data_IF_571729621119
#
_entry.id   IF_571729621119
#
_cell.length_a   1.000
_cell.length_b   1.000
_cell.length_c   1.000
_cell.angle_alpha   90.00
_cell.angle_beta   90.00
_cell.angle_gamma   90.00
#
_symmetry.space_group_name_H-M   'P 1'
#
loop_
_entity.id
_entity.type
_entity.pdbx_description
1 polymer ?
#
# COMPACT_ATOMS: atom_id res chain seq x y z
N UNK A 1 -0.54 -3.40 20.05
CA UNK A 1 -1.68 -4.23 19.64
C UNK A 1 -1.34 -6.07 18.66
N UNK A 2 -0.80 -5.46 17.82
CA UNK A 2 -0.33 -6.95 17.07
C UNK A 2 0.55 -7.89 17.74
N UNK A 3 1.35 -7.14 18.68
CA UNK A 3 2.06 -7.97 19.27
C UNK A 3 0.81 -8.79 20.75
N UNK A 4 0.73 -8.24 20.80
CA UNK A 4 -0.76 -8.77 22.36
C UNK A 4 -1.79 -9.83 21.93
N UNK A 5 -2.07 -9.18 20.33
CA UNK A 5 -3.53 -10.40 19.65
C UNK A 5 -2.72 -11.65 19.13
N UNK A 6 -1.48 -11.54 18.88
CA UNK A 6 -0.76 -12.16 18.19
C UNK A 6 -0.04 -13.41 19.67
N UNK A 7 0.18 -13.13 20.85
CA UNK A 7 0.63 -13.42 21.84
C UNK A 7 -0.98 -14.27 22.22
N UNK A 8 -1.96 -14.00 22.51
CA UNK A 8 -3.34 -13.62 22.57
C UNK A 8 -3.70 -15.36 21.75
N UNK A 9 -3.30 -14.92 20.57
CA UNK A 9 -3.55 -16.05 19.39
C UNK A 9 -2.84 -17.38 19.56
N UNK A 10 -1.69 -17.12 19.96
CA UNK A 10 -0.88 -18.26 20.45
C UNK A 10 -1.04 -18.95 21.61
N UNK A 11 -1.72 -18.77 22.30
CA UNK A 11 -2.09 -19.06 23.84
C UNK A 11 -2.92 -19.91 23.79
N UNK A 12 -3.67 -19.92 22.95
CA UNK A 12 -4.85 -20.93 22.56
C UNK A 12 -4.09 -21.60 21.40
N UNK A 13 -4.11 -23.65 22.15
CA UNK A 13 -3.23 -24.07 21.09
C UNK A 13 -3.87 -24.31 19.92
N UNK A 14 -3.59 -25.06 18.64
CA UNK A 14 -4.32 -25.09 17.26
C UNK A 14 -4.62 -23.99 16.47
N UNK A 15 -4.76 -22.70 17.23
CA UNK A 15 -5.03 -21.48 16.43
C UNK A 15 -4.05 -20.58 15.83
N UNK A 16 -2.66 -20.96 16.19
CA UNK A 16 -1.43 -20.12 15.43
C UNK A 16 -0.69 -21.05 14.54
N UNK A 17 -0.91 -22.40 14.46
CA UNK A 17 -0.77 -23.12 13.67
C UNK A 17 -2.30 -23.70 13.45
N UNK A 18 -2.40 -24.80 12.64
CA UNK A 18 -3.11 -25.74 12.00
C UNK A 18 -2.80 -26.70 12.16
N UNK A 19 -3.25 -27.41 13.13
CA UNK A 19 -3.30 -29.11 13.46
C UNK A 19 -2.05 -28.97 14.90
N UNK A 20 -1.70 -28.23 15.23
CA UNK A 20 -0.55 -28.28 16.41
C UNK A 20 -1.44 -28.21 17.71
N UNK A 21 -1.77 -29.73 18.31
CA UNK A 21 -2.52 -29.52 19.78
C UNK A 21 -1.79 -29.24 21.02
N UNK A 22 -0.40 -29.24 21.01
CA UNK A 22 0.61 -28.78 22.10
C UNK A 22 0.68 -27.27 22.37
N UNK A 23 1.05 -27.06 23.95
CA UNK A 23 0.85 -25.66 24.22
C UNK A 23 2.24 -25.23 23.62
N UNK A 24 2.22 -24.45 22.70
CA UNK A 24 2.92 -23.25 22.02
C UNK A 24 3.74 -22.70 23.08
N UNK A 25 2.90 -22.42 24.34
CA UNK A 25 3.59 -21.32 25.33
C UNK A 25 3.42 -23.08 26.69
N UNK A 26 4.65 -23.37 26.73
CA UNK A 26 4.55 -23.98 28.12
C UNK A 26 4.57 -23.66 29.47
N UNK A 27 3.98 -22.27 29.94
CA UNK A 27 3.84 -21.70 31.02
C UNK A 27 3.01 -20.24 30.79
N UNK A 28 1.99 -20.13 30.86
CA UNK A 28 1.04 -19.03 30.77
C UNK A 28 1.09 -18.48 31.79
N UNK A 29 2.13 -18.29 32.97
CA UNK A 29 2.67 -17.58 34.08
C UNK A 29 2.32 -15.94 33.32
N UNK A 30 1.79 -14.70 34.27
CA UNK A 30 1.89 -13.44 34.10
C UNK A 30 2.93 -12.86 33.93
N UNK A 31 4.21 -13.15 34.55
CA UNK A 31 5.40 -12.68 34.16
C UNK A 31 5.91 -13.03 33.06
N UNK A 32 5.77 -13.99 32.47
CA UNK A 32 6.70 -14.62 31.26
C UNK A 32 5.49 -13.96 29.96
N UNK A 33 4.48 -13.77 30.04
CA UNK A 33 3.57 -12.86 29.16
C UNK A 33 3.95 -11.51 29.05
N UNK A 34 4.13 -10.96 30.18
CA UNK A 34 4.83 -9.63 30.24
C UNK A 34 6.60 -9.21 29.72
N UNK A 35 7.53 -10.18 29.73
CA UNK A 35 8.58 -10.84 29.13
C UNK A 35 8.34 -10.83 27.60
N UNK A 36 7.34 -11.62 27.40
CA UNK A 36 7.18 -11.77 25.79
C UNK A 36 6.87 -10.88 25.24
N UNK A 37 5.78 -9.70 25.73
CA UNK A 37 5.17 -8.41 25.15
C UNK A 37 6.04 -7.80 25.09
N UNK A 38 6.82 -7.29 26.45
CA UNK A 38 8.38 -6.29 26.28
C UNK A 38 9.16 -6.52 25.43
N UNK A 39 9.82 -8.36 25.25
CA UNK A 39 10.78 -8.33 23.93
C UNK A 39 10.40 -7.76 22.44
N UNK A 40 9.24 -8.62 22.12
CA UNK A 40 8.31 -7.71 21.24
C UNK A 40 8.04 -6.48 21.03
N UNK A 41 7.62 -5.98 22.07
CA UNK A 41 8.06 -4.09 21.38
C UNK A 41 9.10 -3.82 21.65
N UNK A 42 10.19 -4.12 21.92
CA UNK A 42 11.39 -4.06 22.32
C UNK A 42 12.08 -4.17 20.84
N UNK A 43 11.67 -5.10 20.30
CA UNK A 43 12.22 -5.45 18.84
C UNK A 43 11.32 -5.03 17.74
N UNK A 44 10.21 -4.45 17.94
CA UNK A 44 9.61 -2.94 17.18
C UNK A 44 10.09 -1.72 17.01
N UNK A 45 10.71 -1.10 18.63
CA UNK A 45 11.18 -0.37 18.67
C UNK A 45 12.53 0.16 18.28
N UNK A 46 13.18 -1.33 18.26
CA UNK A 46 14.79 -1.19 17.52
C UNK A 46 14.49 -1.09 15.87
N UNK A 47 13.12 -1.96 15.49
CA UNK A 47 12.80 -1.81 14.16
C UNK A 47 12.41 -0.60 13.56
N UNK A 48 11.71 0.16 14.78
CA UNK A 48 11.55 1.56 14.33
C UNK A 48 12.65 2.53 14.18
N UNK A 49 13.82 2.44 14.91
CA UNK A 49 14.81 3.66 14.98
C UNK A 49 15.99 3.21 13.99
N UNK A 50 15.82 1.71 13.37
CA UNK A 50 16.86 1.77 12.34
C UNK A 50 16.25 2.08 11.00
N UNK A 51 14.36 1.97 10.75
CA UNK A 51 13.60 2.70 10.09
C UNK A 51 13.90 4.39 10.06
N UNK A 52 13.97 4.82 10.96
CA UNK A 52 14.46 6.49 11.34
C UNK A 52 15.74 6.42 10.54
N UNK A 53 17.00 5.53 11.07
CA UNK A 53 18.31 5.88 10.66
C UNK A 53 18.35 5.82 9.16
N UNK A 54 17.69 4.68 8.53
CA UNK A 54 17.73 4.72 7.47
C UNK A 54 17.58 6.07 6.53
N UNK A 55 16.58 6.53 7.01
CA UNK A 55 15.21 7.92 6.74
C UNK A 55 16.39 9.12 6.83
N UNK A 56 17.22 9.06 7.44
CA UNK A 56 18.09 10.52 7.66
C UNK A 56 19.24 10.65 7.03
N UNK A 57 20.02 8.83 7.11
CA UNK A 57 21.75 9.12 6.52
C UNK A 57 20.64 8.23 5.27
N UNK A 58 19.71 7.67 4.32
CA UNK A 58 19.99 7.14 3.18
C UNK A 58 19.26 7.71 2.03
N UNK A 59 18.15 6.73 1.45
CA UNK A 59 17.68 7.55 0.62
C UNK A 59 16.04 6.47 0.69
N UNK A 60 15.24 7.36 0.64
CA UNK A 60 13.57 7.29 0.73
C UNK A 60 13.03 6.86 2.11
N UNK A 61 11.74 6.31 1.95
CA UNK A 61 11.41 6.33 3.71
C UNK A 61 11.83 5.04 4.00
N UNK A 62 12.58 5.15 4.63
CA UNK A 62 13.00 3.83 5.87
C UNK A 62 12.05 2.38 6.37
N UNK A 63 10.90 2.91 6.71
CA UNK A 63 10.08 2.30 7.27
C UNK A 63 9.99 1.21 6.12
N UNK A 64 9.17 1.88 4.69
CA UNK A 64 8.66 1.61 3.61
C UNK A 64 9.69 0.59 3.01
N UNK A 65 11.24 0.92 3.03
CA UNK A 65 12.12 -0.11 2.28
C UNK A 65 11.94 -0.88 3.51
N UNK A 66 11.96 -1.26 4.72
CA UNK A 66 12.27 -1.95 5.82
C UNK A 66 11.40 -3.52 4.88
N UNK A 67 10.11 -2.87 5.11
CA UNK A 67 9.09 -3.81 4.58
C UNK A 67 8.94 -4.17 2.98
N UNK A 68 9.26 -3.65 2.20
CA UNK A 68 9.94 -3.62 0.73
C UNK A 68 11.20 -4.95 0.76
N UNK A 69 12.26 -4.83 2.09
CA UNK A 69 12.70 -5.85 1.95
C UNK A 69 12.31 -7.25 2.48
N UNK A 70 11.49 -7.33 3.20
CA UNK A 70 10.79 -7.95 4.15
C UNK A 70 9.93 -8.85 3.15
N UNK A 71 9.38 -7.94 2.52
CA UNK A 71 8.12 -9.09 1.07
C UNK A 71 9.44 -9.62 0.02
N UNK A 72 10.37 -9.07 -0.08
CA UNK A 72 11.05 -9.23 -1.56
C UNK A 72 11.94 -10.41 -1.26
N UNK A 73 12.43 -10.82 0.14
CA UNK A 73 13.57 -11.84 0.63
C UNK A 73 12.34 -12.81 0.81
N UNK A 74 11.15 -13.14 0.71
CA UNK A 74 9.90 -14.36 0.30
C UNK A 74 10.13 -14.74 -1.23
N UNK A 75 10.14 -13.61 -1.88
CA UNK A 75 9.59 -14.24 -3.44
C UNK A 75 10.97 -15.32 -3.92
N UNK A 76 11.79 -15.39 -3.55
CA UNK A 76 12.61 -16.18 -3.98
C UNK A 76 12.22 -17.64 -3.39
N UNK A 77 12.09 -17.69 -1.82
CA UNK A 77 12.08 -19.03 -1.70
C UNK A 77 10.09 -19.60 -2.08
N UNK A 78 9.39 -18.49 -2.34
CA UNK A 78 7.66 -19.24 -2.54
C UNK A 78 7.81 -19.48 -4.09
N UNK A 79 8.80 -18.98 -5.04
CA UNK A 79 8.63 -19.08 -6.55
C UNK A 79 9.83 -20.69 -6.43
N UNK A 80 10.80 -20.66 -5.67
CA UNK A 80 11.31 -22.21 -5.47
C UNK A 80 10.91 -23.37 -5.01
N UNK A 81 9.41 -23.19 -4.01
CA UNK A 81 8.64 -23.78 -3.57
C UNK A 81 7.51 -24.34 -4.79
N UNK A 82 7.14 -23.51 -5.62
CA UNK A 82 6.26 -23.89 -6.83
C UNK A 82 6.54 -24.73 -7.76
N UNK A 83 8.60 -24.49 -8.08
CA UNK A 83 9.16 -25.63 -8.55
C UNK A 83 8.64 -26.46 -8.44
N UNK A 84 8.79 -26.65 -7.22
CA UNK A 84 9.05 -28.39 -6.22
C UNK A 84 7.30 -29.00 -6.25
N UNK A 85 6.92 -28.21 -5.79
CA UNK A 85 5.68 -29.00 -6.01
C UNK A 85 4.71 -29.09 -7.04
N UNK A 86 4.84 -28.31 -8.23
CA UNK A 86 4.03 -28.28 -9.75
C UNK A 86 5.10 -27.94 -10.63
N UNK A 87 6.26 -28.40 -10.80
CA UNK A 87 7.12 -28.93 -11.76
C UNK A 87 7.84 -27.28 -12.32
N UNK A 88 8.19 -27.31 -13.23
CA UNK A 88 8.80 -26.53 -14.11
C UNK A 88 8.17 -25.62 -14.81
N UNK A 89 7.16 -26.29 -15.57
CA UNK A 89 6.05 -25.64 -16.33
C UNK A 89 5.41 -24.65 -15.57
N UNK A 90 5.02 -25.18 -14.45
CA UNK A 90 4.09 -24.18 -13.69
C UNK A 90 4.66 -22.73 -12.80
N UNK A 91 6.54 -23.38 -12.68
CA UNK A 91 7.10 -22.12 -12.22
C UNK A 91 7.44 -21.30 -14.14
N UNK A 92 7.42 -21.30 -14.56
CA UNK A 92 7.59 -20.38 -16.11
C UNK A 92 6.06 -19.88 -16.09
N UNK A 93 5.11 -20.57 -15.90
CA UNK A 93 4.06 -19.93 -16.17
C UNK A 93 3.48 -18.38 -15.32
N UNK A 94 3.80 -19.04 -13.81
CA UNK A 94 3.26 -18.10 -12.75
C UNK A 94 4.62 -17.05 -13.09
N UNK A 95 5.77 -17.37 -13.23
CA UNK A 95 6.83 -16.22 -13.36
C UNK A 95 6.53 -15.23 -14.66
N UNK A 96 5.63 -16.20 -15.65
CA UNK A 96 5.37 -15.00 -16.63
C UNK A 96 4.77 -14.05 -16.49
N UNK A 97 2.76 -14.50 -15.64
CA UNK A 97 2.30 -13.82 -15.41
C UNK A 97 2.45 -12.94 -13.90
N UNK A 98 3.58 -13.08 -13.35
CA UNK A 98 3.84 -12.20 -12.15
C UNK A 98 4.45 -11.25 -12.57
N UNK A 99 5.49 -10.88 -13.99
CA UNK A 99 5.91 -10.26 -14.86
C UNK A 99 4.86 -9.41 -15.55
N UNK A 100 3.97 -9.79 -15.69
CA UNK A 100 2.66 -8.96 -16.57
C UNK A 100 1.97 -8.30 -15.42
N UNK A 101 1.67 -8.83 -14.39
CA UNK A 101 1.16 -8.33 -13.25
C UNK A 101 2.22 -6.87 -12.64
N UNK A 102 3.13 -7.40 -12.62
CA UNK A 102 4.22 -6.10 -12.12
C UNK A 102 3.79 -5.30 -13.13
N UNK A 103 4.28 -5.58 -14.68
CA UNK A 103 4.21 -4.52 -15.61
C UNK A 103 3.13 -3.52 -15.59
N UNK A 104 1.50 -4.26 -15.71
CA UNK A 104 0.33 -3.70 -15.30
C UNK A 104 0.61 -2.67 -14.18
N UNK A 105 0.89 -3.14 -12.90
CA UNK A 105 0.51 -2.18 -12.18
C UNK A 105 2.06 -0.91 -12.16
N UNK A 106 3.44 -1.26 -12.76
CA UNK A 106 4.06 -0.54 -12.64
C UNK A 106 3.50 1.02 -13.77
N UNK A 107 2.74 0.20 -15.08
CA UNK A 107 1.78 1.32 -16.02
C UNK A 107 0.90 1.94 -15.18
N UNK A 108 0.07 1.73 -14.60
CA UNK A 108 -0.91 2.19 -13.62
C UNK A 108 -0.49 3.01 -12.88
N UNK A 109 0.51 2.66 -11.75
CA UNK A 109 1.28 3.43 -10.68
C UNK A 109 1.74 4.92 -11.45
N UNK A 110 2.58 4.72 -12.69
CA UNK A 110 3.04 5.79 -13.40
C UNK A 110 2.60 6.85 -14.02
N UNK A 111 1.00 6.29 -14.27
CA UNK A 111 -0.25 6.76 -14.43
C UNK A 111 -0.22 8.45 -14.08
N UNK A 112 -0.13 9.52 -14.73
CA UNK A 112 -0.57 11.12 -13.62
C UNK A 112 -0.76 11.68 -14.84
N UNK A 113 -2.03 12.41 -14.47
CA UNK A 113 -2.75 13.82 -15.34
C UNK A 113 -1.84 14.69 -14.90
N UNK A 114 -1.46 15.59 -15.69
CA UNK A 114 -0.58 16.37 -15.85
C UNK A 114 -1.49 17.99 -16.17
N UNK A 115 -2.11 18.67 -15.13
CA UNK A 115 -2.59 19.81 -15.35
C UNK A 115 -1.58 20.66 -15.44
N UNK A 116 -2.23 21.82 -16.39
CA UNK A 116 -1.04 23.00 -16.77
C UNK A 116 -1.41 24.11 -15.74
N UNK A 117 -0.25 24.61 -15.17
CA UNK A 117 -0.33 25.82 -14.08
C UNK A 117 0.61 27.05 -15.08
N UNK A 118 -0.28 28.18 -15.30
CA UNK A 118 0.80 29.65 -15.92
C UNK A 118 0.98 30.32 -14.95
N UNK A 119 1.88 30.95 -14.19
CA UNK A 119 2.33 31.75 -12.94
C UNK A 119 2.45 33.09 -13.92
N UNK A 120 2.11 34.23 -13.37
CA UNK A 120 1.83 35.48 -13.44
C UNK A 120 3.11 35.97 -14.21
N UNK A 121 2.98 36.15 -15.26
CA UNK A 121 4.68 37.32 -15.67
C UNK A 121 4.62 38.39 -15.54
N UNK A 122 5.84 38.37 -14.88
CA UNK A 122 6.27 39.81 -14.64
C UNK A 122 7.37 40.52 -15.05
N UNK A 123 6.45 41.60 -16.20
CA UNK A 123 7.14 42.98 -16.68
C UNK A 123 7.87 43.43 -16.12
N UNK A 124 9.39 43.92 -16.45
CA UNK A 124 10.75 44.61 -16.14
C UNK A 124 10.75 44.99 -17.39
N UNK A 125 10.26 46.52 -17.89
CA UNK A 125 10.82 46.99 -19.02
C UNK A 125 9.86 46.40 -20.06
N UNK A 126 10.68 46.88 -21.21
CA UNK A 126 10.10 46.21 -22.53
C UNK A 126 9.85 45.12 -23.13
N UNK A 127 11.16 43.90 -22.42
CA UNK A 127 11.01 42.05 -22.45
C UNK A 127 10.23 41.31 -20.77
N UNK A 128 9.69 40.47 -21.69
CA UNK A 128 9.06 39.76 -20.78
C UNK A 128 9.52 38.74 -20.44
N UNK A 129 9.97 38.63 -19.05
CA UNK A 129 10.89 37.32 -18.79
C UNK A 129 10.14 36.74 -17.47
N UNK A 130 9.67 35.26 -17.54
CA UNK A 130 8.77 34.17 -16.67
C UNK A 130 7.73 34.44 -17.45
N UNK A 131 7.42 33.03 -17.95
CA UNK A 131 6.18 32.22 -18.51
C UNK A 131 6.44 30.77 -18.68
N UNK A 132 7.62 30.12 -18.19
CA UNK A 132 7.15 28.83 -17.98
C UNK A 132 5.90 28.13 -17.73
N UNK A 133 5.21 27.45 -18.48
CA UNK A 133 4.23 26.77 -18.20
C UNK A 133 4.44 25.33 -17.21
N UNK A 134 4.54 25.52 -16.21
CA UNK A 134 4.70 24.52 -15.30
C UNK A 134 3.38 23.02 -15.16
N UNK A 135 3.36 22.44 -14.87
CA UNK A 135 2.23 21.05 -14.68
C UNK A 135 2.07 20.70 -13.26
N UNK A 136 1.18 20.59 -12.44
CA UNK A 136 0.82 19.95 -11.11
C UNK A 136 0.02 18.28 -11.40
N UNK A 137 1.41 17.19 -11.51
CA UNK A 137 0.85 16.03 -11.59
C UNK A 137 0.08 15.73 -10.53
N UNK A 138 -1.05 14.97 -10.73
CA UNK A 138 -2.48 14.25 -9.87
C UNK A 138 -1.89 12.52 -10.54
N UNK A 139 -1.36 12.08 -9.55
CA UNK A 139 -0.85 10.59 -10.05
C UNK A 139 -2.28 9.94 -9.70
N UNK A 140 -2.58 9.11 -10.67
CA UNK A 140 -3.76 7.62 -10.67
C UNK A 140 -3.88 7.31 -9.43
N UNK A 141 -3.22 6.73 -8.86
CA UNK A 141 -3.20 6.08 -7.54
C UNK A 141 -2.55 6.74 -6.59
N UNK A 142 -3.09 8.06 -6.25
CA UNK A 142 -2.69 9.08 -5.17
C UNK A 142 -2.68 8.91 -3.47
N UNK A 143 -3.34 7.89 -3.29
CA UNK A 143 -3.62 6.81 -2.17
C UNK A 143 -2.64 5.39 -1.71
N UNK A 144 -1.87 5.47 -2.54
CA UNK A 144 -0.64 4.27 -2.61
C UNK A 144 -1.47 2.96 -2.12
N UNK A 145 -0.88 2.21 -1.46
CA UNK A 145 -0.88 1.40 -0.63
C UNK A 145 -1.66 1.17 0.35
N UNK A 146 -1.71 2.00 0.57
CA UNK A 146 -2.92 2.80 2.67
C UNK A 146 -4.31 2.35 2.61
N UNK A 147 -4.88 2.60 1.88
CA UNK A 147 -6.16 2.06 1.90
C UNK A 147 -6.89 0.44 1.69
N UNK A 148 -5.53 -0.17 0.98
CA UNK A 148 -5.61 -1.73 0.81
C UNK A 148 -5.53 -2.20 2.20
N UNK A 149 -4.14 -1.94 3.20
CA UNK A 149 -3.86 -2.13 4.36
C UNK A 149 -4.88 -2.00 5.42
N UNK A 150 -5.52 -1.00 5.31
CA UNK A 150 -6.98 -0.35 6.21
C UNK A 150 -8.32 -1.45 5.66
N UNK A 151 -8.36 -1.35 4.87
CA UNK A 151 -9.39 -2.73 4.53
C UNK A 151 -9.42 -4.54 4.98
N UNK A 152 -8.06 -4.60 5.25
CA UNK A 152 -7.47 -5.44 5.16
C UNK A 152 -7.13 -5.97 7.01
N UNK A 153 -7.04 -4.70 7.59
CA UNK A 153 -7.26 -5.07 9.04
C UNK A 153 -8.49 -4.38 9.83
N UNK A 154 -8.99 -3.77 9.01
CA UNK A 154 -10.62 -3.65 9.73
C UNK A 154 -11.46 -5.27 8.93
N UNK A 155 -11.03 -5.75 8.22
CA UNK A 155 -11.87 -7.30 8.35
C UNK A 155 -11.30 -8.48 8.90
N UNK A 156 -9.70 -8.37 9.74
CA UNK A 156 -9.46 -9.16 10.51
C UNK A 156 -10.08 -8.93 12.09
N UNK A 157 -11.15 -7.90 12.05
CA UNK A 157 -11.07 -7.48 13.44
C UNK A 157 -12.31 -8.62 13.76
N UNK A 158 -13.28 -9.06 12.60
CA UNK A 158 -14.35 -9.48 13.31
C UNK A 158 -13.93 -11.46 13.52
N UNK A 159 -12.55 -11.93 12.54
CA UNK A 159 -11.57 -13.20 12.79
C UNK A 159 -10.75 -12.97 14.02
N UNK A 160 -10.57 -11.82 14.89
CA UNK A 160 -9.73 -11.79 16.02
C UNK A 160 -10.86 -11.83 17.10
N UNK A 161 -12.12 -11.42 16.64
CA UNK A 161 -13.14 -11.52 17.77
C UNK A 161 -14.00 -12.98 18.22
N UNK A 162 -14.34 -13.87 16.97
CA UNK A 162 -14.30 -15.18 16.74
C UNK A 162 -13.41 -16.24 17.07
N UNK A 163 -12.24 -15.65 17.20
CA UNK A 163 -10.68 -16.82 17.94
C UNK A 163 -10.28 -16.28 19.35
N UNK A 164 -10.60 -15.09 19.63
CA UNK A 164 -10.97 -14.79 21.23
C UNK A 164 -12.33 -15.06 21.90
N UNK A 165 -13.28 -15.70 21.58
CA UNK A 165 -14.84 -15.64 21.80
C UNK A 165 -14.69 -17.17 21.95
N UNK A 166 -13.82 -18.00 21.33
CA UNK A 166 -14.01 -19.78 21.19
C UNK A 166 -15.23 -20.37 20.91
N UNK A 167 -16.34 -19.56 20.57
CA UNK A 167 -17.67 -19.49 20.97
C UNK A 167 -17.84 -20.45 19.57
N UNK A 168 -18.46 -21.89 19.52
CA UNK A 168 -19.06 -22.28 18.17
C UNK A 168 -20.85 -22.11 17.46
N UNK A 169 -20.92 -21.13 18.24
CA UNK A 169 -22.36 -20.46 18.11
C UNK A 169 -22.62 -20.25 16.36
N UNK A 170 -24.00 -20.28 15.95
CA UNK A 170 -23.99 -19.69 14.70
C UNK A 170 -23.76 -18.49 14.34
N UNK A 171 -23.25 -17.47 14.83
CA UNK A 171 -23.04 -16.22 14.21
C UNK A 171 -21.36 -16.14 14.27
N UNK A 172 -21.20 -17.18 15.07
CA UNK A 172 -19.39 -17.34 15.28
C UNK A 172 -18.53 -18.20 13.60
N UNK A 173 -19.66 -19.11 14.03
CA UNK A 173 -19.58 -20.12 12.16
C UNK A 173 -20.00 -19.40 10.93
N UNK A 174 -20.53 -18.47 11.08
CA UNK A 174 -21.23 -17.62 10.28
C UNK A 174 -20.17 -16.81 9.44
N UNK A 175 -19.49 -15.73 10.60
CA UNK A 175 -18.70 -15.19 10.43
C UNK A 175 -17.43 -15.58 9.74
N UNK A 176 -17.18 -17.11 10.75
CA UNK A 176 -15.70 -17.71 10.34
C UNK A 176 -15.94 -18.23 8.85
N UNK A 177 -17.44 -19.00 8.02
CA UNK A 177 -17.21 -19.08 7.24
C UNK A 177 -17.54 -18.26 5.85
N UNK A 178 -17.66 -16.83 5.77
CA UNK A 178 -18.23 -15.86 5.13
C UNK A 178 -17.37 -15.09 5.11
N UNK A 179 -16.40 -14.72 6.64
CA UNK A 179 -15.58 -13.29 6.71
C UNK A 179 -13.87 -14.35 6.89
N UNK A 180 -13.85 -15.05 6.84
CA UNK A 180 -12.64 -16.20 7.37
C UNK A 180 -11.94 -16.70 6.20
N UNK A 181 -12.80 -17.38 5.42
CA UNK A 181 -12.42 -18.36 4.04
C UNK A 181 -12.77 -16.87 3.35
N UNK A 182 -11.35 -16.94 2.14
CA UNK A 182 -11.10 -15.70 1.24
C UNK A 182 -12.14 -16.51 0.14
N UNK A 183 -12.66 -17.76 0.27
CA UNK A 183 -13.05 -18.31 -0.68
C UNK A 183 -14.87 -17.68 -1.39
N UNK A 184 -15.15 -17.19 -0.22
CA UNK A 184 -16.66 -16.79 -0.33
C UNK A 184 -16.93 -15.45 -1.32
N UNK A 185 -17.93 -15.29 -2.48
CA UNK A 185 -18.14 -14.33 -3.05
C UNK A 185 -18.61 -13.04 -2.12
N UNK A 186 -18.81 -12.87 -1.30
CA UNK A 186 -19.21 -11.76 0.44
C UNK A 186 -18.14 -11.63 0.53
N UNK A 187 -16.88 -12.30 0.99
CA UNK A 187 -15.87 -11.59 1.39
C UNK A 187 -15.21 -11.00 0.42
N UNK A 188 -14.87 -11.13 -0.51
CA UNK A 188 -14.56 -10.26 -1.96
C UNK A 188 -15.21 -9.33 -2.32
N UNK A 189 -16.48 -9.51 -2.45
CA UNK A 189 -17.59 -7.64 -2.64
C UNK A 189 -17.44 -7.40 -1.19
N UNK A 190 -17.15 -7.60 -0.23
CA UNK A 190 -17.40 -6.64 1.23
C UNK A 190 -15.47 -5.98 0.85
N UNK A 191 -14.79 -6.88 1.26
CA UNK A 191 -13.45 -6.83 0.90
C UNK A 191 -12.82 -5.47 -0.59
N UNK A 192 -13.88 -5.52 -1.20
CA UNK A 192 -13.35 -4.77 -2.72
C UNK A 192 -14.34 -3.82 -2.39
N UNK A 193 -15.46 -3.34 -1.95
CA UNK A 193 -15.99 -2.35 -1.54
C UNK A 193 -15.63 -1.43 -0.30
N UNK A 194 -15.04 -2.24 0.84
CA UNK A 194 -14.02 -1.47 1.78
C UNK A 194 -12.66 -0.40 1.30
N UNK A 195 -12.14 -1.59 0.18
CA UNK A 195 -11.01 -0.64 -0.41
C UNK A 195 -11.45 0.42 -1.52
N UNK A 196 -12.38 0.64 -2.12
CA UNK A 196 -13.15 1.85 -2.66
C UNK A 196 -13.48 2.55 -1.56
N UNK A 197 -14.05 2.54 -0.50
CA UNK A 197 -14.39 3.38 0.44
C UNK A 197 -13.14 4.20 0.97
N UNK A 198 -12.13 3.42 1.20
CA UNK A 198 -11.14 3.60 1.97
C UNK A 198 -10.11 4.48 1.10
N UNK A 199 -9.97 4.48 0.11
CA UNK A 199 -9.84 4.59 -1.39
C UNK A 199 -10.16 6.24 -1.62
N UNK A 200 -11.24 6.43 -1.60
CA UNK A 200 -12.06 8.46 -1.91
C UNK A 200 -11.88 8.47 0.11
N UNK A 201 -11.83 8.23 0.88
CA UNK A 201 -11.45 8.87 2.06
C UNK A 201 -10.59 9.02 2.36
N UNK A 202 -8.90 8.63 2.02
CA UNK A 202 -7.72 8.52 2.08
C UNK A 202 -7.51 9.15 0.95
N UNK A 203 -7.91 9.76 -0.03
CA UNK A 203 -7.81 10.92 -1.35
C UNK A 203 -8.44 12.02 -0.49
N UNK A 204 -9.07 12.05 -0.26
CA UNK A 204 -9.97 13.57 0.42
C UNK A 204 -9.32 14.38 1.69
N UNK A 205 -8.44 13.60 2.47
CA UNK A 205 -8.04 13.45 3.62
C UNK A 205 -6.17 14.21 3.33
N UNK A 206 -5.88 13.20 2.71
CA UNK A 206 -4.44 13.87 1.71
C UNK A 206 -4.21 15.10 0.93
N UNK A 207 -5.39 14.71 0.12
CA UNK A 207 -5.08 16.32 -0.78
C UNK A 207 -6.53 17.23 -0.41
N UNK A 208 -5.88 18.16 -0.04
CA UNK A 208 -6.68 19.51 0.41
C UNK A 208 -6.82 20.26 -0.76
N UNK A 209 -7.97 20.45 -2.37
CA UNK A 209 -7.89 20.97 -2.57
C UNK A 209 -7.93 22.81 -2.73
N UNK A 210 -8.41 22.99 -1.75
CA UNK A 210 -8.93 24.22 -0.95
C UNK A 210 -7.47 24.94 -0.46
N UNK A 211 -6.59 24.51 0.03
CA UNK A 211 -4.90 24.87 0.35
C UNK A 211 -4.64 24.89 -0.96
N UNK A 212 -4.68 23.99 -1.57
CA UNK A 212 -3.73 23.69 -3.08
C UNK A 212 -4.43 25.21 -4.18
N UNK A 213 -4.97 25.08 -4.13
CA UNK A 213 -5.90 26.57 -4.73
C UNK A 213 -5.27 28.03 -4.05
N UNK A 214 -5.76 27.93 -3.14
CA UNK A 214 -4.86 29.09 -2.11
C UNK A 214 -3.87 29.12 -2.32
N UNK A 215 -2.87 28.29 -1.99
CA UNK A 215 -1.15 27.93 -2.66
C UNK A 215 -1.22 29.00 -4.14
N UNK A 216 -1.84 28.29 -4.67
CA UNK A 216 -1.49 28.86 -6.03
C UNK A 216 -1.87 30.64 -6.44
N UNK A 217 -3.05 30.68 -5.65
CA UNK A 217 -3.43 31.99 -5.63
C UNK A 217 -2.24 33.22 -4.86
N UNK A 218 -1.51 32.34 -3.96
CA UNK A 218 -0.40 33.31 -3.20
C UNK A 218 0.83 32.88 -4.30
N UNK A 219 0.87 32.56 -4.69
CA UNK A 219 1.86 31.99 -6.23
C UNK A 219 2.08 32.75 -7.40
N UNK A 220 0.70 33.53 -7.34
CA UNK A 220 0.36 34.27 -8.81
C UNK A 220 0.10 33.32 -9.96
N UNK A 221 0.07 31.76 -9.52
CA UNK A 221 -0.24 30.89 -10.52
C UNK A 221 -1.72 30.41 -10.69
N UNK A 222 -2.21 30.32 -11.88
CA UNK A 222 -3.38 29.94 -12.21
C UNK A 222 -3.56 28.75 -13.03
N UNK A 223 -4.84 28.16 -13.27
CA UNK A 223 -5.00 27.26 -14.73
C UNK A 223 -5.84 28.21 -15.90
N UNK A 224 -4.81 28.21 -17.00
CA UNK A 224 -5.78 28.57 -17.91
C UNK A 224 -6.95 28.60 -18.35
N UNK A 225 -8.01 29.30 -17.88
CA UNK A 225 -9.42 29.57 -18.27
C UNK A 225 -10.58 29.28 -16.77
N UNK A 226 -9.82 29.27 -15.76
CA UNK A 226 -10.15 28.70 -14.09
C UNK A 226 -9.42 30.49 -13.50
N UNK A 227 -10.27 31.12 -12.88
CA UNK A 227 -10.17 32.14 -12.13
C UNK A 227 -9.59 31.50 -10.95
N UNK A 228 -8.33 31.87 -10.44
CA UNK A 228 -7.37 31.40 -9.08
C UNK A 228 -8.37 31.43 -7.71
N UNK A 229 -8.51 30.66 -6.90
CA UNK A 229 -9.59 30.59 -5.65
C UNK A 229 -10.51 29.26 -5.42
N UNK A 230 -11.26 29.78 -5.17
CA UNK A 230 -12.74 28.83 -5.09
C UNK A 230 -13.24 28.39 -6.62
N UNK A 231 -13.07 28.64 -7.80
CA UNK A 231 -13.33 28.10 -8.94
C UNK A 231 -12.34 27.30 -9.27
N UNK A 232 -10.86 27.36 -9.04
CA UNK A 232 -9.35 26.09 -9.13
C UNK A 232 -9.83 25.11 -8.40
N UNK A 233 -10.42 25.28 -6.47
CA UNK A 233 -10.55 24.25 -5.88
C UNK A 233 -11.31 23.02 -6.21
N UNK A 234 -12.93 23.85 -6.96
CA UNK A 234 -14.20 23.29 -7.01
C UNK A 234 -13.24 22.34 -8.48
N UNK A 235 -13.30 22.61 -9.47
CA UNK A 235 -12.12 22.40 -10.52
C UNK A 235 -11.28 21.14 -10.12
N UNK A 236 -10.12 21.24 -8.79
CA UNK A 236 -9.02 20.28 -8.48
C UNK A 236 -10.29 19.09 -7.81
N UNK A 237 -11.14 19.66 -7.04
CA UNK A 237 -11.89 18.48 -6.29
C UNK A 237 -13.05 18.06 -7.60
N UNK A 238 -13.67 18.13 -8.52
CA UNK A 238 -13.75 17.45 -9.94
C UNK A 238 -13.21 16.86 -10.52
N UNK A 239 -11.85 16.57 -10.57
CA UNK A 239 -10.50 15.98 -11.51
C UNK A 239 -10.52 14.83 -10.49
N UNK A 240 -10.32 15.39 -9.13
CA UNK A 240 -9.78 14.29 -7.98
C UNK A 240 -10.55 13.05 -7.96
N UNK A 241 -12.12 13.42 -7.95
CA UNK A 241 -13.01 12.51 -7.80
C UNK A 241 -13.26 11.98 -9.19
N UNK A 242 -12.96 12.31 -10.04
CA UNK A 242 -12.94 11.85 -11.32
C UNK A 242 -11.95 10.72 -12.14
N UNK A 243 -10.63 10.79 -11.23
CA UNK A 243 -8.97 9.94 -11.25
C UNK A 243 -9.57 9.23 -10.00
N UNK A 244 -9.56 9.20 -9.18
CA UNK A 244 -9.81 8.27 -7.98
C UNK A 244 -10.99 7.12 -8.42
N UNK A 245 -11.81 7.49 -9.46
CA UNK A 245 -13.18 6.08 -9.26
C UNK A 245 -12.08 5.16 -10.48
N UNK A 246 -11.51 5.38 -11.47
CA UNK A 246 -10.64 4.05 -12.20
C UNK A 246 -9.42 3.51 -11.47
N UNK A 247 -8.76 4.58 -9.98
CA UNK A 247 -8.04 4.55 -9.17
C UNK A 247 -8.16 3.54 -7.96
N UNK A 248 -9.26 3.68 -7.69
CA UNK A 248 -10.17 2.44 -6.66
C UNK A 248 -10.48 1.37 -7.28
N UNK A 249 -10.91 1.53 -8.51
CA UNK A 249 -11.60 0.05 -8.89
C UNK A 249 -9.80 -0.60 -9.48
N UNK A 250 -9.28 -0.08 -9.80
CA UNK A 250 -7.61 -0.75 -10.12
C UNK A 250 -7.24 -1.34 -8.69
N UNK A 251 -7.17 -0.51 -7.69
CA UNK A 251 -6.84 -1.31 -6.02
C UNK A 251 -7.61 -2.17 -6.01
N UNK A 252 -8.55 -2.39 -6.13
CA UNK A 252 -9.89 -3.41 -5.58
C UNK A 252 -9.46 -4.40 -6.59
N UNK A 253 -9.22 -4.47 -8.11
CA UNK A 253 -9.03 -5.40 -8.93
C UNK A 253 -8.14 -6.48 -8.58
N UNK A 254 -6.36 -5.55 -8.14
CA UNK A 254 -5.54 -6.00 -7.96
C UNK A 254 -5.40 -6.84 -6.65
N UNK A 255 -5.91 -6.07 -5.87
CA UNK A 255 -6.51 -7.12 -4.12
C UNK A 255 -6.96 -8.35 -4.27
N UNK A 256 -7.72 -8.56 -5.79
CA UNK A 256 -8.47 -9.79 -5.64
C UNK A 256 -8.11 -10.86 -6.58
N UNK A 257 -7.00 -10.62 -7.78
CA UNK A 257 -6.62 -10.92 -8.37
C UNK A 257 -5.71 -12.68 -7.09
N UNK A 258 -5.06 -12.13 -6.16
CA UNK A 258 -4.84 -13.44 -5.74
C UNK A 258 -5.54 -14.31 -4.82
N UNK A 259 -6.89 -13.97 -4.48
CA UNK A 259 -7.70 -14.36 -4.10
C UNK A 259 -8.76 -15.73 -5.43
N UNK A 260 -8.74 -14.67 -6.33
CA UNK A 260 -9.30 -15.80 -7.81
C UNK A 260 -8.12 -16.80 -7.97
N UNK A 261 -6.81 -16.32 -8.43
CA UNK A 261 -5.95 -17.37 -8.64
C UNK A 261 -6.18 -18.85 -7.46
N UNK A 262 -6.01 -18.26 -5.74
CA UNK A 262 -6.25 -19.69 -5.04
C UNK A 262 -7.06 -20.10 -5.32
N UNK A 263 -8.62 -19.97 -5.67
CA UNK A 263 -9.76 -20.48 -6.34
C UNK A 263 -9.49 -21.51 -7.40
N UNK A 264 -9.16 -21.04 -8.32
CA UNK A 264 -8.78 -21.71 -9.66
C UNK A 264 -7.24 -22.67 -9.68
N UNK A 265 -6.39 -22.27 -8.96
CA UNK A 265 -5.35 -23.30 -8.96
C UNK A 265 -5.23 -24.06 -8.08
N UNK A 266 -6.19 -23.96 -6.79
CA UNK A 266 -5.90 -24.99 -5.53
C UNK A 266 -4.96 -24.83 -4.76
N UNK A 267 -3.95 -24.06 -5.24
CA UNK A 267 -2.40 -23.34 -4.39
C UNK A 267 -2.78 -23.66 -3.15
N UNK A 268 -1.94 -23.85 -2.45
CA UNK A 268 -1.83 -23.72 -0.78
C UNK A 268 -1.32 -22.43 -0.66
N UNK A 269 -1.98 -21.74 0.27
CA UNK A 269 -1.76 -20.17 0.67
C UNK A 269 -0.73 -19.67 0.94
N UNK A 270 0.55 -20.15 -0.17
CA UNK A 270 1.53 -19.65 -0.64
C UNK A 270 2.06 -19.40 -1.45
N UNK A 271 1.06 -18.23 -1.97
CA UNK A 271 1.22 -17.70 -3.44
C UNK A 271 1.90 -16.45 -3.46
N UNK A 272 3.26 -16.43 -4.05
CA UNK A 272 3.88 -15.26 -3.91
C UNK A 272 4.06 -13.56 -4.06
N UNK A 273 2.42 -14.09 -5.34
CA UNK A 273 2.35 -13.05 -5.16
C UNK A 273 1.14 -12.04 -4.98
N UNK A 274 0.90 -12.51 -3.33
CA UNK A 274 -0.03 -10.96 -2.94
C UNK A 274 -0.32 -9.59 -3.34
N UNK A 275 -1.97 -9.54 -3.54
CA UNK A 275 -1.80 -8.30 -4.32
C UNK A 275 -1.19 -6.93 -3.85
N UNK A 276 -1.42 -7.05 -1.92
CA UNK A 276 -1.26 -6.21 -1.63
C UNK A 276 0.36 -5.91 -1.72
N UNK A 277 1.03 -7.10 -1.65
CA UNK A 277 2.63 -7.11 -1.46
C UNK A 277 3.02 -6.91 -2.97
N UNK A 278 3.12 -6.91 -3.93
CA UNK A 278 2.76 -6.65 -5.34
C UNK A 278 2.66 -4.61 -5.22
N UNK A 279 2.01 -4.43 -4.93
CA UNK A 279 1.54 -2.79 -4.94
C UNK A 279 2.89 -2.39 -4.16
N UNK A 280 3.19 -3.07 -2.81
CA UNK A 280 4.53 -2.09 -1.29
C UNK A 280 5.25 -2.69 -2.59
N UNK A 281 5.61 -3.61 -3.09
CA UNK A 281 6.81 -3.63 -3.27
C UNK A 281 7.36 -2.98 -5.08
N UNK A 282 6.04 -2.72 -5.82
CA UNK A 282 6.39 -1.42 -6.91
C UNK A 282 6.26 -0.34 -6.76
N UNK A 283 5.73 0.25 -5.80
CA UNK A 283 5.27 1.56 -5.02
C UNK A 283 6.64 2.37 -4.64
N UNK A 284 6.90 1.08 -3.28
CA UNK A 284 8.47 1.58 -2.60
C UNK A 284 9.39 1.55 -3.95
N UNK A 285 9.70 0.51 -4.95
CA UNK A 285 10.66 0.32 -5.73
C UNK A 285 10.74 1.62 -6.64
N UNK A 286 9.75 2.26 -7.34
CA UNK A 286 9.75 3.57 -7.67
C UNK A 286 9.94 4.76 -7.33
N UNK A 287 9.69 4.44 -5.99
CA UNK A 287 9.73 5.98 -5.08
C UNK A 287 11.03 6.17 -4.78
N UNK A 288 11.69 5.14 -4.18
CA UNK A 288 12.98 4.97 -3.65
C UNK A 288 13.91 5.15 -5.32
N UNK A 289 13.93 4.66 -6.60
CA UNK A 289 14.38 4.86 -7.72
C UNK A 289 14.71 6.57 -7.79
N UNK A 290 13.24 6.94 -8.17
CA UNK A 290 13.38 8.03 -8.27
C UNK A 290 13.89 8.91 -7.45
N UNK A 291 13.42 9.08 -6.26
CA UNK A 291 14.47 9.96 -5.01
C UNK A 291 16.57 9.44 -5.21
N UNK A 292 16.99 8.33 -5.82
CA UNK A 292 18.14 8.07 -6.12
C UNK A 292 18.49 9.00 -7.45
N UNK A 293 17.48 8.89 -8.57
CA UNK A 293 17.71 9.57 -9.61
C UNK A 293 17.77 11.33 -9.56
N UNK A 294 16.53 11.31 -8.16
CA UNK A 294 16.94 13.38 -8.11
C UNK A 294 18.47 13.46 -7.45
N UNK A 295 18.58 12.55 -6.23
CA UNK A 295 20.20 13.29 -5.76
C UNK A 295 21.02 13.14 -6.87
N UNK A 296 21.17 11.77 -7.52
CA UNK A 296 22.26 12.01 -8.79
C UNK A 296 21.60 12.70 -10.02
N UNK A 297 20.47 13.88 -10.00
CA UNK A 297 20.53 14.74 -10.87
C UNK A 297 21.34 16.22 -10.77
N UNK A 298 21.13 16.32 -8.74
CA UNK A 298 21.45 17.12 -8.30
C UNK A 298 23.24 17.28 -8.33
N UNK A 299 23.99 16.04 -8.45
CA UNK A 299 25.35 16.10 -8.47
C UNK A 299 25.80 16.58 -9.84
N UNK A 300 24.81 16.00 -10.83
CA UNK A 300 25.21 16.69 -12.27
C UNK A 300 25.29 18.05 -12.65
N UNK A 301 24.60 18.49 -11.87
CA UNK A 301 24.30 19.97 -11.72
C UNK A 301 25.79 20.92 -11.74
N UNK A 302 26.46 20.54 -11.08
CA UNK A 302 27.64 21.26 -10.71
C UNK A 302 28.12 21.73 -12.21
N UNK A 303 28.23 21.77 -12.90
CA UNK A 303 29.17 22.07 -14.14
C UNK A 303 28.62 23.08 -14.61
N UNK A 304 27.04 23.82 -14.23
CA UNK A 304 26.80 25.02 -15.17
C UNK A 304 27.11 26.04 -14.91
N UNK A 305 27.51 26.32 -13.90
CA UNK A 305 27.90 27.35 -12.95
C UNK A 305 29.37 27.85 -12.26
N UNK A 306 30.33 27.15 -12.98
CA UNK A 306 31.88 27.35 -13.28
C UNK A 306 32.53 27.70 -14.18
#
# INVERSE_FOLDING_TARGET
LQSTGLIAVARTPGRLFSGCSYPIIPDTTWPRIMTMVCVMTAGTAVIMWLGELITDRGVGNGMSILIFTSIAAQFPTQLWSIKLQKGLFAFLFVSAVGVLIVAAVVFVEQAQRRIPVQYAKRQVGRQSYGGTSTYIPIKVNQAGVIPVIFASSLLYIPSLIVNFSGSTAKWAVWIQQNLVTGDHPIYIIAYSGMIVFFTYFYVAITFNPDEVAENMKKYGGFIPGIRAGRPTSEYLQYVLSRITAPGALYLALIAIIPIGALILFNATGNFPFGGTAILIVVGVGLDTAKQIESQLQQRSYEGFLK
#
